data_IF_473688778045
#
_entry.id   IF_473688778045
#
_cell.length_a   1.000
_cell.length_b   1.000
_cell.length_c   1.000
_cell.angle_alpha   90.00
_cell.angle_beta   90.00
_cell.angle_gamma   90.00
#
_symmetry.space_group_name_H-M   'P 1'
#
loop_
_entity.id
_entity.type
_entity.pdbx_description
1 polymer ?
#
# COMPACT_ATOMS: atom_id res chain seq x y z
N UNK A 1 -0.53 5.17 -15.33
CA UNK A 1 -0.72 6.15 -14.04
C UNK A 1 -2.40 6.35 -14.78
N UNK A 2 -3.48 5.76 -13.54
CA UNK A 2 -5.05 5.82 -13.99
C UNK A 2 -5.79 6.11 -12.62
N UNK A 3 -6.98 6.73 -12.71
CA UNK A 3 -7.84 7.23 -11.77
C UNK A 3 -8.78 6.61 -11.56
N UNK A 4 -9.51 6.24 -10.54
CA UNK A 4 -10.62 5.96 -9.83
C UNK A 4 -11.40 6.62 -9.21
N UNK A 5 -12.45 7.23 -9.74
CA UNK A 5 -13.11 8.05 -8.83
C UNK A 5 -12.06 9.04 -8.03
N UNK A 6 -11.96 9.17 -6.64
CA UNK A 6 -10.65 9.95 -6.48
C UNK A 6 -9.65 9.48 -5.55
N UNK A 7 -9.19 8.18 -6.32
CA UNK A 7 -8.36 7.37 -6.09
C UNK A 7 -6.95 7.20 -7.17
N UNK A 8 -5.93 7.55 -7.23
CA UNK A 8 -4.64 7.70 -8.01
C UNK A 8 -3.92 6.35 -8.32
N UNK A 9 -3.55 5.94 -9.24
CA UNK A 9 -2.94 4.26 -9.09
C UNK A 9 -1.63 4.72 -10.30
N UNK A 10 0.04 4.62 -9.73
CA UNK A 10 0.87 4.22 -10.53
C UNK A 10 1.77 3.16 -10.47
N UNK A 11 1.29 2.60 -11.57
CA UNK A 11 2.26 1.49 -11.48
C UNK A 11 3.95 1.15 -12.37
N UNK A 12 4.83 0.60 -11.86
CA UNK A 12 5.78 0.17 -12.65
C UNK A 12 6.10 -0.50 -13.31
N UNK A 13 6.77 -0.99 -14.71
CA UNK A 13 6.88 -1.80 -15.08
C UNK A 13 6.80 -3.24 -14.58
N UNK A 14 6.36 -4.71 -15.56
CA UNK A 14 6.47 -5.53 -14.63
C UNK A 14 5.23 -5.53 -13.54
N UNK A 15 4.30 -4.91 -13.46
CA UNK A 15 3.22 -5.11 -12.24
C UNK A 15 2.01 -5.85 -12.97
N UNK A 16 1.65 -6.70 -12.19
CA UNK A 16 -0.06 -6.93 -12.28
C UNK A 16 -0.74 -6.79 -10.72
N UNK A 17 -1.52 -5.61 -11.07
CA UNK A 17 -2.82 -5.49 -10.36
C UNK A 17 -4.11 -5.88 -10.44
N UNK A 18 -5.03 -6.46 -9.44
CA UNK A 18 -6.38 -6.64 -9.99
C UNK A 18 -6.64 -5.73 -8.50
N UNK A 19 -8.04 -5.57 -9.59
CA UNK A 19 -9.14 -4.42 -8.83
C UNK A 19 -10.47 -5.56 -8.28
N UNK A 20 -11.05 -5.39 -7.24
CA UNK A 20 -12.41 -5.75 -7.16
C UNK A 20 -13.31 -5.05 -6.05
N UNK A 21 -14.23 -5.22 -6.03
CA UNK A 21 -15.30 -4.63 -5.09
C UNK A 21 -16.02 -6.02 -4.26
N UNK A 22 -15.69 -6.07 -3.19
CA UNK A 22 -16.49 -6.48 -2.17
C UNK A 22 -17.71 -5.65 -1.40
N UNK A 23 -18.61 -6.09 -1.80
CA UNK A 23 -19.84 -5.89 -1.48
C UNK A 23 -20.27 -5.48 0.25
N UNK A 24 -20.20 -4.33 0.67
CA UNK A 24 -20.98 -3.75 1.81
C UNK A 24 -22.58 -3.33 1.63
N UNK A 25 -23.52 -4.00 2.85
CA UNK A 25 -24.98 -3.88 2.44
C UNK A 25 -25.23 -2.35 2.65
N UNK A 26 -23.83 -1.41 3.02
CA UNK A 26 -24.01 0.02 2.83
C UNK A 26 -23.49 0.86 1.72
N UNK A 27 -22.63 0.25 0.90
CA UNK A 27 -21.99 1.21 -0.42
C UNK A 27 -23.18 1.13 -1.42
N UNK A 28 -23.44 1.94 -1.37
CA UNK A 28 -24.35 2.60 -2.31
C UNK A 28 -23.75 2.64 -4.08
N UNK A 29 -22.63 2.57 -4.06
CA UNK A 29 -21.63 2.27 -5.34
C UNK A 29 -20.63 1.29 -5.56
N UNK A 30 -20.48 0.90 -6.08
CA UNK A 30 -19.41 -0.54 -5.93
C UNK A 30 -18.30 -0.15 -6.28
N UNK A 31 -17.59 0.52 -5.35
CA UNK A 31 -16.34 1.12 -4.90
C UNK A 31 -15.03 0.48 -4.86
N UNK A 32 -14.40 0.10 -6.08
CA UNK A 32 -12.83 -0.58 -5.73
C UNK A 32 -12.52 -0.39 -4.58
N UNK A 33 -12.65 -1.37 -3.32
CA UNK A 33 -12.04 -1.50 -2.08
C UNK A 33 -11.19 -2.78 -1.86
N UNK A 34 -10.97 -3.65 -3.17
CA UNK A 34 -9.99 -4.78 -2.82
C UNK A 34 -8.86 -4.59 -4.14
N UNK A 35 -7.34 -4.49 -3.57
CA UNK A 35 -6.61 -4.41 -4.58
C UNK A 35 -5.21 -5.57 -4.26
N UNK A 36 -5.49 -6.46 -5.20
CA UNK A 36 -4.40 -7.52 -5.05
C UNK A 36 -3.46 -6.94 -6.06
N UNK A 37 -2.18 -6.89 -5.29
CA UNK A 37 -1.03 -6.39 -5.98
C UNK A 37 -0.19 -7.81 -6.01
N UNK A 38 -0.30 -8.35 -7.32
CA UNK A 38 -0.05 -9.64 -7.11
C UNK A 38 1.88 -9.92 -7.17
N UNK A 39 2.61 -8.74 -8.21
CA UNK A 39 3.79 -8.81 -8.17
C UNK A 39 4.32 -7.13 -9.03
N UNK A 40 5.60 -7.08 -9.03
CA UNK A 40 5.62 -5.57 -9.48
C UNK A 40 5.64 -4.45 -7.87
N UNK A 41 4.92 -3.67 -8.35
CA UNK A 41 5.47 -2.26 -7.60
C UNK A 41 4.22 -0.79 -8.26
N UNK A 42 3.81 -0.16 -6.74
CA UNK A 42 2.74 0.57 -7.19
C UNK A 42 3.04 1.45 -6.14
N UNK A 43 2.56 2.88 -6.72
CA UNK A 43 2.05 3.81 -5.84
C UNK A 43 0.65 4.35 -6.22
N UNK A 44 0.12 4.83 -5.03
CA UNK A 44 -1.05 5.30 -5.17
C UNK A 44 -1.45 6.23 -3.43
N UNK A 45 -2.53 6.94 -4.03
CA UNK A 45 -3.02 7.88 -3.06
C UNK A 45 -4.76 7.41 -3.00
N UNK A 46 -5.58 7.30 -1.77
CA UNK A 46 -7.02 7.27 -1.94
C UNK A 46 -7.43 8.58 -1.10
N UNK A 47 -8.77 8.82 -1.60
CA UNK A 47 -9.23 8.74 -0.48
C UNK A 47 -10.20 8.79 0.70
N UNK A 48 -10.60 9.18 1.52
CA UNK A 48 -11.11 9.06 2.71
C UNK A 48 -12.01 7.27 3.17
N UNK A 49 -11.82 6.37 2.27
CA UNK A 49 -12.55 5.40 1.83
C UNK A 49 -11.83 3.81 2.79
N UNK A 50 -12.11 3.12 2.92
CA UNK A 50 -11.48 1.73 3.07
C UNK A 50 -11.27 1.65 2.24
N UNK A 51 -9.76 0.78 2.03
CA UNK A 51 -9.16 -0.11 1.37
C UNK A 51 -8.16 -1.22 1.45
N UNK A 52 -8.22 -2.36 0.96
CA UNK A 52 -7.83 -3.56 1.37
C UNK A 52 -6.59 -3.90 0.71
N UNK A 53 -5.47 -3.66 0.97
CA UNK A 53 -4.87 -3.82 -0.18
C UNK A 53 -3.70 -5.58 0.06
N UNK A 54 -3.54 -6.23 -0.68
CA UNK A 54 -3.26 -7.81 -0.54
C UNK A 54 -2.36 -8.15 -1.80
N UNK A 55 -0.79 -8.26 -1.11
CA UNK A 55 0.34 -8.48 -1.62
C UNK A 55 0.35 -10.45 -0.95
N UNK A 56 1.62 -11.27 -1.93
CA UNK A 56 1.83 -12.19 -1.82
C UNK A 56 2.13 -13.07 -0.06
N UNK A 57 3.05 -11.96 0.40
CA UNK A 57 3.05 -11.93 1.93
C UNK A 57 2.41 -11.22 2.86
N UNK A 58 1.83 -10.26 2.47
CA UNK A 58 0.79 -9.14 3.53
C UNK A 58 -0.38 -9.05 2.98
N UNK A 59 -1.12 -8.14 4.12
CA UNK A 59 -1.78 -7.87 3.53
C UNK A 59 -2.57 -6.31 4.64
N UNK A 60 -2.71 -5.26 4.26
CA UNK A 60 -2.55 -4.16 4.39
C UNK A 60 -3.82 -3.32 4.16
N UNK A 61 -4.85 -3.30 5.43
CA UNK A 61 -5.69 -2.37 5.36
C UNK A 61 -5.56 -0.28 5.64
N UNK A 62 -6.27 0.36 5.19
CA UNK A 62 -6.24 1.60 4.70
C UNK A 62 -7.38 2.68 4.62
N UNK A 63 -7.06 3.71 5.06
CA UNK A 63 -8.54 4.76 4.50
C UNK A 63 -7.67 6.18 4.28
N UNK A 64 -7.73 6.47 3.32
CA UNK A 64 -6.97 8.02 2.55
C UNK A 64 -5.66 8.34 3.00
N UNK A 65 -5.35 7.06 2.80
CA UNK A 65 -3.33 6.72 2.54
C UNK A 65 -3.16 7.09 1.69
N UNK A 66 -1.83 7.81 1.54
CA UNK A 66 -0.94 7.83 0.22
C UNK A 66 0.36 6.81 0.90
N UNK A 67 0.47 5.59 -0.39
CA UNK A 67 1.42 4.57 -0.19
C UNK A 67 2.33 4.16 -1.27
N UNK A 68 3.54 3.34 -0.89
CA UNK A 68 3.75 2.63 -2.04
C UNK A 68 4.38 1.11 -2.04
N UNK A 69 4.20 0.60 -2.73
CA UNK A 69 4.12 -0.75 -2.32
C UNK A 69 4.87 -1.66 -3.53
N UNK A 70 5.99 -2.60 -3.12
CA UNK A 70 6.17 -3.64 -3.86
C UNK A 70 6.20 -4.99 -3.57
N UNK A 71 5.79 -5.67 -4.35
CA UNK A 71 5.29 -6.97 -4.13
C UNK A 71 6.14 -8.28 -4.65
N UNK A 72 6.74 -9.28 -4.19
CA UNK A 72 7.53 -10.08 -4.39
C UNK A 72 6.41 -11.32 -3.66
N UNK A 73 6.73 -12.67 -4.20
CA UNK A 73 6.50 -14.14 -3.37
C UNK A 73 7.05 -13.95 -2.10
N UNK A 74 8.41 -13.71 -1.98
CA UNK A 74 9.29 -13.90 -1.07
C UNK A 74 8.93 -12.95 -0.34
N UNK A 75 8.62 -11.50 -0.30
CA UNK A 75 8.71 -10.44 0.45
C UNK A 75 7.95 -9.55 -0.10
N UNK A 76 7.27 -8.40 0.54
CA UNK A 76 6.37 -7.18 0.53
C UNK A 76 7.12 -6.07 0.96
N UNK A 77 7.66 -4.82 0.06
CA UNK A 77 7.81 -3.37 0.92
C UNK A 77 6.75 -3.07 1.00
N UNK A 78 6.67 -1.86 1.95
CA UNK A 78 5.35 -1.19 2.16
C UNK A 78 5.82 0.33 3.07
N UNK A 79 5.97 0.99 2.35
CA UNK A 79 6.09 2.70 2.60
C UNK A 79 4.69 3.53 2.57
N UNK A 80 4.17 3.67 3.69
CA UNK A 80 2.96 4.83 4.00
C UNK A 80 4.12 6.24 3.73
N UNK A 81 3.49 6.72 2.87
CA UNK A 81 3.80 8.13 2.50
C UNK A 81 3.58 8.94 3.75
N UNK A 82 2.41 9.24 3.82
CA UNK A 82 1.34 9.47 4.76
C UNK A 82 0.04 9.15 5.33
N UNK A 83 -0.49 9.10 6.80
CA UNK A 83 -1.64 8.24 7.20
C UNK A 83 -1.41 7.25 7.36
N UNK A 84 -2.14 6.16 7.34
CA UNK A 84 -2.17 4.58 8.35
C UNK A 84 -2.28 3.57 7.47
N UNK A 85 -1.90 2.59 8.21
CA UNK A 85 -2.04 1.12 7.86
C UNK A 85 -1.94 -0.05 8.60
N UNK A 86 -3.03 -0.66 8.88
CA UNK A 86 -3.29 -1.92 9.59
C UNK A 86 -2.63 -3.26 8.75
N UNK A 87 -1.31 -3.78 8.88
CA UNK A 87 -0.75 -4.75 8.59
C UNK A 87 -0.32 -5.62 9.41
N UNK A 88 -0.57 -6.87 8.10
CA UNK A 88 -0.62 -8.06 8.57
C UNK A 88 0.20 -8.98 7.77
N UNK A 89 0.97 -10.21 8.59
CA UNK A 89 1.53 -10.91 7.49
C UNK A 89 0.52 -11.86 7.39
N UNK A 90 0.88 -12.34 5.90
CA UNK A 90 0.03 -13.47 5.47
C UNK A 90 0.85 -15.07 6.05
N UNK A 91 1.51 -14.98 6.57
CA UNK A 91 2.12 -16.20 7.32
C UNK A 91 1.86 -16.58 8.14
N UNK A 92 1.42 -15.62 8.95
CA UNK A 92 0.68 -15.79 11.08
C UNK A 92 -0.28 -14.14 11.19
N UNK A 93 -1.29 -14.62 11.04
CA UNK A 93 -2.69 -13.77 11.30
C UNK A 93 -2.22 -13.51 12.54
N UNK A 94 -1.71 -13.19 13.70
CA UNK A 94 -1.47 -12.68 14.91
C UNK A 94 -0.24 -11.76 14.71
N UNK A 95 0.57 -11.90 13.81
CA UNK A 95 1.33 -10.69 13.52
C UNK A 95 0.84 -9.24 12.39
N UNK A 96 0.57 -8.79 13.52
CA UNK A 96 -0.29 -7.72 13.06
C UNK A 96 1.04 -5.70 13.77
N UNK A 97 0.54 -5.11 12.54
CA UNK A 97 1.08 -3.76 13.32
C UNK A 97 0.26 -2.29 12.35
N UNK A 98 0.55 -1.78 13.09
CA UNK A 98 -0.10 -0.21 12.72
C UNK A 98 0.71 0.48 12.92
N UNK A 99 0.85 0.79 11.27
CA UNK A 99 1.60 1.56 10.65
C UNK A 99 1.27 3.62 10.59
N UNK A 100 1.57 4.49 11.30
CA UNK A 100 1.19 5.53 11.24
C UNK A 100 2.42 6.59 10.72
N UNK A 101 2.38 7.47 9.30
CA UNK A 101 3.84 7.68 9.04
C UNK A 101 3.22 9.39 8.67
N UNK A 102 4.00 10.31 8.32
CA UNK A 102 3.96 11.46 7.64
C UNK A 102 5.03 11.80 6.31
N UNK A 103 6.01 10.73 7.02
CA UNK A 103 7.31 10.88 5.87
C UNK A 103 7.75 9.77 5.59
N UNK A 104 7.70 8.69 5.16
CA UNK A 104 8.88 7.53 4.90
C UNK A 104 9.37 7.17 6.54
N UNK A 105 8.99 7.64 7.42
CA UNK A 105 9.69 7.11 8.66
C UNK A 105 9.53 5.48 9.14
N UNK A 106 8.17 5.05 8.51
CA UNK A 106 8.29 3.75 9.17
C UNK A 106 7.74 2.81 7.63
N UNK A 107 8.82 3.04 7.01
CA UNK A 107 9.00 1.12 5.73
C UNK A 107 9.07 0.17 6.25
N UNK A 108 8.02 -0.39 5.92
CA UNK A 108 8.31 -2.16 6.05
C UNK A 108 8.79 -2.91 5.14
N UNK A 109 9.34 -4.03 5.62
CA UNK A 109 9.44 -5.52 5.10
C UNK A 109 8.87 -6.79 5.46
N UNK A 110 7.73 -7.36 4.87
CA UNK A 110 7.13 -8.24 5.18
C UNK A 110 7.47 -9.69 4.65
N UNK A 111 7.52 -10.40 5.03
CA UNK A 111 8.44 -11.73 4.38
C UNK A 111 7.95 -12.77 4.63
N UNK A 112 7.44 -13.62 3.37
CA UNK A 112 6.86 -15.20 3.51
C UNK A 112 6.92 -15.98 4.95
N UNK A 113 6.57 -17.14 4.99
CA UNK A 113 7.16 -18.25 5.77
C UNK A 113 8.33 -18.61 5.69
N UNK A 114 9.02 -18.92 6.40
CA UNK A 114 10.29 -19.81 6.49
C UNK A 114 11.30 -18.95 6.77
N UNK A 115 11.61 -17.81 7.37
CA UNK A 115 13.06 -17.29 8.00
C UNK A 115 12.99 -15.56 7.19
N UNK A 116 13.11 -14.73 7.83
CA UNK A 116 13.00 -14.08 8.99
C UNK A 116 12.42 -14.58 10.02
N UNK A 117 12.94 -14.34 11.37
CA UNK A 117 12.23 -15.04 13.07
C UNK A 117 11.20 -14.02 12.56
N UNK A 118 11.70 -12.36 12.88
CA UNK A 118 10.35 -11.74 12.66
C UNK A 118 9.79 -11.27 11.16
N UNK A 119 8.48 -11.74 10.91
CA UNK A 119 7.54 -11.73 9.58
C UNK A 119 7.58 -10.18 9.19
N UNK A 120 7.63 -9.54 10.27
CA UNK A 120 7.36 -7.84 10.01
C UNK A 120 8.31 -6.97 10.71
N UNK A 121 9.71 -6.07 9.59
CA UNK A 121 10.62 -5.98 9.56
C UNK A 121 10.46 -4.09 9.56
N UNK A 122 11.24 -3.33 10.64
CA UNK A 122 11.70 -2.01 9.40
C UNK A 122 12.56 -1.89 8.52
N UNK A 123 12.28 -1.26 7.20
CA UNK A 123 13.08 -1.32 6.13
C UNK A 123 14.13 -0.38 6.01
N UNK A 124 15.52 -0.90 6.96
CA UNK A 124 16.61 0.14 7.16
C UNK A 124 16.95 0.55 5.94
N UNK A 125 17.47 2.16 6.16
CA UNK A 125 18.44 2.66 4.75
C UNK A 125 16.95 3.05 3.50
N UNK A 126 15.77 2.87 3.59
CA UNK A 126 14.72 2.83 3.06
C UNK A 126 13.90 4.30 3.47
N UNK A 127 13.97 4.79 4.91
CA UNK A 127 13.51 6.00 5.33
C UNK A 127 13.94 7.06 4.73
N UNK A 128 15.32 7.60 4.38
CA UNK A 128 16.02 8.21 3.68
C UNK A 128 16.65 8.27 2.03
N UNK A 129 15.74 7.08 1.62
CA UNK A 129 15.63 7.14 0.38
C UNK A 129 15.08 5.93 -0.05
N UNK A 130 13.68 6.33 0.07
CA UNK A 130 12.51 5.10 -0.34
C UNK A 130 12.75 5.07 -1.81
N UNK A 131 12.60 4.06 -2.39
CA UNK A 131 12.36 3.30 -3.76
C UNK A 131 11.71 4.02 -4.56
N UNK A 132 10.81 5.46 -4.26
CA UNK A 132 10.08 6.65 -4.81
C UNK A 132 9.99 7.56 -4.77
N UNK A 133 9.48 8.47 -4.99
CA UNK A 133 10.00 9.86 -4.72
C UNK A 133 8.95 11.34 -4.14
N UNK A 134 9.18 12.05 -3.46
CA UNK A 134 8.46 12.69 -3.29
C UNK A 134 7.54 13.61 -4.51
N UNK A 135 8.24 13.52 -5.51
CA UNK A 135 7.56 14.49 -6.86
C UNK A 135 6.85 13.68 -7.16
N UNK A 136 6.65 12.34 -7.09
CA UNK A 136 5.84 11.24 -7.48
C UNK A 136 4.44 10.91 -7.15
N UNK A 137 4.80 11.40 -5.70
CA UNK A 137 3.30 11.56 -5.14
C UNK A 137 2.77 12.67 -4.99
N UNK A 138 3.15 13.66 -5.09
CA UNK A 138 3.05 15.47 -5.32
C UNK A 138 1.92 14.87 -6.78
N UNK A 139 2.68 14.19 -7.76
CA UNK A 139 2.07 14.73 -9.03
C UNK A 139 0.83 13.64 -8.66
N UNK A 140 1.08 12.24 -8.35
CA UNK A 140 -0.30 11.44 -7.94
C UNK A 140 -1.47 12.61 -7.28
N UNK A 141 -1.27 13.10 -6.46
CA UNK A 141 -1.93 14.35 -5.90
C UNK A 141 -2.89 14.53 -6.61
N UNK A 142 -1.84 15.73 -7.49
CA UNK A 142 -2.37 16.52 -8.32
C UNK A 142 -3.44 16.11 -9.55
N UNK A 143 -3.79 14.87 -9.85
CA UNK A 143 -4.73 14.51 -10.61
C UNK A 143 -5.88 14.51 -9.92
N UNK A 144 -5.91 14.76 -8.87
CA UNK A 144 -7.33 15.05 -7.93
C UNK A 144 -7.39 16.25 -7.24
N UNK A 145 -6.40 17.10 -8.19
CA UNK A 145 -7.04 18.09 -7.57
C UNK A 145 -6.41 18.14 -5.74
N UNK A 146 -5.24 17.89 -5.25
CA UNK A 146 -5.05 17.31 -3.65
C UNK A 146 -3.25 17.52 -3.77
N UNK A 147 -2.87 18.04 -2.39
CA UNK A 147 -1.89 17.99 -2.37
C UNK A 147 -1.25 17.37 -0.93
N UNK A 148 -0.46 16.76 -0.65
CA UNK A 148 0.05 15.64 0.20
C UNK A 148 0.23 16.58 1.72
N UNK A 149 -0.70 15.81 2.60
CA UNK A 149 -0.71 16.72 4.09
C UNK A 149 0.51 16.67 4.79
#
# INVERSE_FOLDING_TARGET
IFVIGKDVYMLRDNTRLELGSEASENFKESAVNVLRLINGKMMAVFRKSPKRLEMPTAIAGVRGTGLYAEADPERAYLCVCYGAAELHAKSDADIRETIRSQRHDMPRYIYASGSPEKRIEKAVGHSDRPTHTDEELIMLESFVGRTPP
#
